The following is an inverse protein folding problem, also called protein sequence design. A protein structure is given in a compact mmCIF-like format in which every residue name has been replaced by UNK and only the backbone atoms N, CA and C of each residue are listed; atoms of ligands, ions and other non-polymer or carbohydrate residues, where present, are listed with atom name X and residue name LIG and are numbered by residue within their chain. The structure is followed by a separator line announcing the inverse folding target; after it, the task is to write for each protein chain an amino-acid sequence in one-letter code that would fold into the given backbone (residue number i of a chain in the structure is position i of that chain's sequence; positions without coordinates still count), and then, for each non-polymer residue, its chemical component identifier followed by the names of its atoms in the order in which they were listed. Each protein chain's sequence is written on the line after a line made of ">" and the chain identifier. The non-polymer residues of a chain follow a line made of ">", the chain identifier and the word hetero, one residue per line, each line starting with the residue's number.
data_IF_795487980483
#
_entry.id   IF_795487980483
#
_cell.length_a   1.000
_cell.length_b   1.000
_cell.length_c   1.000
_cell.angle_alpha   90.00
_cell.angle_beta   90.00
_cell.angle_gamma   90.00
#
_symmetry.space_group_name_H-M   'P 1'
#
loop_
_entity.id
_entity.type
_entity.pdbx_description
1 polymer ?
#
# COMPACT_ATOMS: atom_id res chain seq x y z
N UNK A 1 -16.44 -9.42 -2.38
CA UNK A 1 -16.93 -8.25 -1.71
C UNK A 1 -16.04 -7.17 -2.03
N UNK A 2 -16.85 -5.97 -1.94
CA UNK A 2 -16.66 -4.89 -2.69
C UNK A 2 -16.00 -4.26 -1.26
N UNK A 3 -15.14 -3.69 -1.73
CA UNK A 3 -14.12 -2.77 -0.59
C UNK A 3 -14.11 -1.80 -0.24
N UNK A 4 -14.86 -1.28 -1.26
CA UNK A 4 -15.49 0.33 -0.01
C UNK A 4 -16.21 -0.13 0.88
N UNK A 5 -16.96 -0.92 0.69
CA UNK A 5 -18.52 -1.79 1.82
C UNK A 5 -17.60 -2.22 2.96
N UNK A 6 -16.28 -2.81 2.56
CA UNK A 6 -15.44 -2.93 4.07
C UNK A 6 -14.61 -1.66 4.48
N UNK A 7 -14.28 -0.75 3.78
CA UNK A 7 -13.64 0.42 4.42
C UNK A 7 -14.56 0.98 4.68
N UNK A 8 -15.90 1.10 4.80
CA UNK A 8 -17.18 2.09 4.78
C UNK A 8 -17.59 1.68 6.21
N UNK A 9 -17.38 0.13 6.37
CA UNK A 9 -17.86 -0.75 7.90
C UNK A 9 -17.20 -0.02 8.87
N UNK A 10 -15.78 -0.40 8.44
CA UNK A 10 -14.75 0.33 9.65
C UNK A 10 -14.77 1.80 10.11
N UNK A 11 -15.01 2.61 9.40
CA UNK A 11 -16.00 3.82 9.62
C UNK A 11 -16.55 3.79 10.45
N UNK A 12 -18.17 3.58 9.75
CA UNK A 12 -18.80 3.04 10.56
C UNK A 12 -18.62 2.43 12.42
N UNK A 13 -18.03 2.05 12.96
CA UNK A 13 -17.40 0.95 13.06
C UNK A 13 -16.57 2.46 14.19
N UNK A 14 -16.13 3.01 14.26
CA UNK A 14 -14.93 3.85 14.45
C UNK A 14 -13.89 3.34 14.53
N UNK A 15 -13.58 2.64 13.89
CA UNK A 15 -11.69 1.75 14.31
C UNK A 15 -10.87 2.46 14.01
N UNK A 16 -11.17 3.22 12.89
CA UNK A 16 -10.20 4.43 12.37
C UNK A 16 -9.99 5.59 13.36
N UNK A 17 -10.76 5.64 14.89
CA UNK A 17 -10.15 6.22 15.92
C UNK A 17 -9.04 6.03 16.58
N UNK A 18 -8.56 4.47 16.23
CA UNK A 18 -8.11 3.67 17.32
C UNK A 18 -6.86 2.60 16.72
N UNK A 19 -6.99 2.92 15.00
CA UNK A 19 -6.16 2.09 14.05
C UNK A 19 -4.46 2.59 14.23
N UNK A 20 -4.28 1.93 15.12
CA UNK A 20 -2.63 2.08 15.24
C UNK A 20 -1.77 1.31 14.14
N UNK A 21 -2.04 0.01 13.55
CA UNK A 21 -1.54 -0.77 12.04
C UNK A 21 -2.32 -1.62 11.85
N UNK A 22 -2.33 -1.40 10.06
CA UNK A 22 -3.41 -1.73 9.48
C UNK A 22 -2.60 -2.77 8.32
N UNK A 23 -3.08 -4.01 7.93
CA UNK A 23 -2.19 -4.67 7.07
C UNK A 23 -3.14 -5.18 6.11
N UNK A 24 -2.62 -5.03 4.66
CA UNK A 24 -3.75 -5.00 3.96
C UNK A 24 -2.99 -6.09 2.89
N UNK A 25 -3.72 -7.30 2.48
CA UNK A 25 -3.28 -8.20 1.34
C UNK A 25 -3.87 -7.74 -0.48
N UNK A 26 -3.38 -7.06 -1.30
CA UNK A 26 -4.23 -6.92 -2.58
C UNK A 26 -3.87 -8.18 -3.52
N UNK A 27 -5.10 -9.22 -3.79
CA UNK A 27 -4.51 -10.35 -3.78
C UNK A 27 -5.07 -10.35 -5.46
N UNK A 28 -5.91 -9.56 -5.85
CA UNK A 28 -6.65 -9.03 -7.00
C UNK A 28 -6.38 -7.57 -7.48
N UNK A 29 -6.64 -7.79 -8.99
CA UNK A 29 -6.34 -5.51 -9.33
C UNK A 29 -7.97 -5.19 -8.57
N UNK A 30 -7.56 -4.25 -7.90
CA UNK A 30 -8.87 -3.63 -7.49
C UNK A 30 -9.00 -2.13 -8.22
N UNK A 31 -9.76 -1.84 -9.08
CA UNK A 31 -10.29 -0.81 -9.77
C UNK A 31 -10.32 0.40 -8.94
N UNK A 32 -9.37 1.14 -8.93
CA UNK A 32 -9.01 2.37 -8.59
C UNK A 32 -9.03 2.55 -6.91
N UNK A 33 -8.02 1.17 -6.18
CA UNK A 33 -8.08 1.24 -4.97
C UNK A 33 -8.08 2.90 -4.14
N UNK A 34 -6.58 3.69 -4.85
CA UNK A 34 -6.70 4.99 -4.24
C UNK A 34 -8.12 5.72 -4.08
N UNK A 35 -9.00 6.04 -4.55
CA UNK A 35 -10.05 6.55 -4.36
C UNK A 35 -10.77 6.31 -2.94
N UNK A 36 -10.99 5.20 -2.86
CA UNK A 36 -11.31 4.54 -1.68
C UNK A 36 -10.38 4.23 -0.15
N UNK A 37 -9.42 3.86 -0.71
CA UNK A 37 -8.48 3.42 0.35
C UNK A 37 -7.52 4.70 1.44
N UNK A 38 -7.20 5.97 0.13
CA UNK A 38 -6.83 7.21 0.69
C UNK A 38 -7.52 8.12 1.49
N UNK A 39 -8.81 8.17 1.36
CA UNK A 39 -10.25 8.84 2.48
C UNK A 39 -10.13 7.98 3.69
N UNK A 40 -9.85 6.76 4.17
CA UNK A 40 -9.95 5.43 5.35
C UNK A 40 -8.51 5.50 5.75
N UNK A 41 -7.76 5.70 5.01
CA UNK A 41 -6.21 6.10 6.07
C UNK A 41 -5.88 8.10 6.24
N UNK A 42 -6.70 8.59 5.85
CA UNK A 42 -6.86 9.74 6.22
C UNK A 42 -8.03 10.11 7.10
N UNK A 43 -8.61 9.51 7.31
CA UNK A 43 -9.66 9.15 8.82
C UNK A 43 -9.48 8.49 9.99
N UNK A 44 -7.36 8.29 9.84
CA UNK A 44 -6.96 6.83 10.92
C UNK A 44 -5.82 8.10 11.36
N UNK A 45 -6.54 8.86 12.27
CA UNK A 45 -5.37 9.78 12.80
C UNK A 45 -4.19 9.07 14.23
N UNK A 46 -4.38 7.57 14.22
CA UNK A 46 -3.18 6.58 15.00
C UNK A 46 -2.09 5.82 13.93
N UNK A 47 -2.50 6.09 12.53
CA UNK A 47 -2.44 4.68 11.84
C UNK A 47 -0.95 4.92 11.43
N UNK A 48 0.15 4.80 11.75
CA UNK A 48 1.66 4.86 11.79
C UNK A 48 2.43 3.88 10.70
N UNK A 49 1.78 2.67 10.55
CA UNK A 49 2.36 1.43 9.69
C UNK A 49 1.34 1.25 8.63
N UNK A 50 1.99 0.83 7.72
CA UNK A 50 1.07 0.36 6.81
C UNK A 50 1.66 -0.91 5.77
N UNK A 51 1.48 -2.04 6.38
CA UNK A 51 2.10 -3.09 5.40
C UNK A 51 1.11 -3.70 4.17
N UNK A 52 1.47 -3.70 3.47
CA UNK A 52 0.84 -4.03 1.91
C UNK A 52 1.38 -5.42 1.83
N UNK A 53 0.57 -6.38 1.31
CA UNK A 53 0.96 -7.09 0.70
C UNK A 53 0.26 -7.03 -0.91
N UNK A 54 0.84 -7.32 -2.35
CA UNK A 54 0.76 -7.14 -3.78
C UNK A 54 0.89 -8.29 -4.28
N UNK A 55 0.37 -9.03 -5.02
CA UNK A 55 0.55 -10.11 -5.74
C UNK A 55 0.59 -9.28 -7.58
N UNK A 56 1.69 -9.28 -8.18
CA UNK A 56 2.01 -9.02 -9.11
C UNK A 56 0.51 -9.26 -10.49
N UNK A 57 0.61 -8.23 -10.86
CA UNK A 57 0.63 -6.85 -11.34
C UNK A 57 0.54 -6.03 -10.10
N UNK A 58 1.65 -5.11 -9.84
CA UNK A 58 1.22 -4.06 -8.92
C UNK A 58 0.47 -2.41 -9.58
N UNK A 59 -0.70 -2.87 -10.64
CA UNK A 59 -1.46 -1.74 -10.89
C UNK A 59 -1.85 -1.38 -9.98
N UNK A 60 -1.46 0.18 -9.79
CA UNK A 60 -2.13 1.68 -9.42
C UNK A 60 -0.65 1.85 -8.10
N UNK A 61 -0.28 1.63 -8.13
CA UNK A 61 0.74 1.64 -7.05
C UNK A 61 1.12 3.03 -7.20
N UNK A 62 1.42 3.65 -8.82
CA UNK A 62 1.69 4.66 -8.68
C UNK A 62 0.59 5.71 -8.38
N UNK A 63 -0.59 5.65 -8.52
CA UNK A 63 -1.61 6.44 -8.52
C UNK A 63 -1.57 6.35 -6.55
N UNK A 64 -1.18 5.30 -5.84
CA UNK A 64 -1.09 5.21 -4.32
C UNK A 64 -0.06 6.35 -4.07
N UNK A 65 0.93 6.29 -4.60
CA UNK A 65 2.14 7.20 -4.63
C UNK A 65 2.23 8.53 -4.60
N UNK A 66 1.91 8.58 -5.79
CA UNK A 66 1.09 9.93 -6.38
C UNK A 66 0.08 10.57 -5.39
N UNK A 67 -1.11 10.12 -4.96
CA UNK A 67 -1.50 10.40 -3.88
C UNK A 67 -1.21 11.12 -2.28
N UNK A 68 -0.01 9.72 -1.83
CA UNK A 68 0.70 10.67 -0.50
C UNK A 68 1.25 11.32 -0.92
N UNK A 69 1.89 11.86 -2.42
CA UNK A 69 2.86 13.20 -2.63
C UNK A 69 1.74 14.19 -1.91
N UNK A 70 0.70 13.95 -2.59
CA UNK A 70 -0.28 15.36 -2.65
C UNK A 70 -1.05 15.52 -1.36
N UNK A 71 -1.47 14.44 -1.22
CA UNK A 71 -1.76 14.28 0.04
C UNK A 71 -1.71 13.02 1.52
N UNK A 72 -0.50 12.97 1.92
CA UNK A 72 -0.04 12.10 2.74
C UNK A 72 -0.85 12.19 4.11
N UNK A 73 -1.44 10.98 4.33
CA UNK A 73 -1.82 10.94 6.08
C UNK A 73 -1.20 11.70 7.43
N UNK A 74 -1.74 12.17 8.14
CA UNK A 74 -0.90 12.88 8.90
C UNK A 74 -0.45 11.87 9.46
N UNK A 75 -0.55 10.98 10.45
CA UNK A 75 -0.09 10.23 11.28
C UNK A 75 0.66 8.78 10.79
N UNK A 76 0.55 8.73 9.17
CA UNK A 76 1.12 7.71 8.21
C UNK A 76 2.87 7.92 8.42
N UNK A 77 3.69 6.87 8.87
CA UNK A 77 5.21 7.42 8.88
C UNK A 77 5.96 6.28 8.31
N UNK A 78 5.48 5.19 8.09
CA UNK A 78 5.79 4.28 7.33
C UNK A 78 4.97 3.11 6.40
N UNK A 79 5.23 2.94 5.19
CA UNK A 79 4.61 1.87 4.42
C UNK A 79 5.86 0.57 3.92
N UNK A 80 5.20 -0.44 3.74
CA UNK A 80 6.05 -1.65 4.02
C UNK A 80 5.14 -2.22 2.79
N UNK A 81 5.67 -2.35 1.74
CA UNK A 81 4.98 -3.40 0.46
C UNK A 81 5.90 -4.34 0.04
N UNK A 82 4.91 -5.63 -0.21
CA UNK A 82 5.90 -6.58 0.06
C UNK A 82 5.20 -7.11 -1.46
N UNK A 83 6.05 -7.07 -2.57
CA UNK A 83 5.11 -7.41 -3.90
C UNK A 83 5.54 -8.82 -4.33
N UNK A 84 4.77 -9.64 -4.55
CA UNK A 84 5.02 -11.18 -4.97
C UNK A 84 4.81 -11.62 -6.06
N UNK A 85 5.42 -12.84 -7.32
CA UNK A 85 4.85 -12.68 -8.08
C UNK A 85 5.62 -12.55 -9.34
N UNK A 86 6.58 -11.86 -9.30
CA UNK A 86 7.24 -11.09 -10.00
C UNK A 86 8.03 -11.91 -11.25
N UNK A 87 7.27 -12.18 -12.68
CA UNK A 87 7.75 -13.18 -12.95
C UNK A 87 8.56 -13.45 -13.78
N UNK A 88 9.41 -12.18 -14.57
CA UNK A 88 10.80 -12.22 -14.89
C UNK A 88 11.77 -10.48 -14.83
N UNK A 89 13.31 -10.66 -14.76
CA UNK A 89 13.71 -10.07 -14.79
C UNK A 89 13.60 -8.79 -15.25
N UNK A 90 13.22 -8.85 -16.39
CA UNK A 90 13.00 -7.00 -17.17
C UNK A 90 11.86 -6.63 -16.09
N UNK A 91 10.86 -7.30 -16.01
CA UNK A 91 9.65 -6.70 -15.19
C UNK A 91 10.28 -6.78 -13.39
N UNK A 92 10.97 -7.28 -13.08
CA UNK A 92 11.95 -7.01 -11.92
C UNK A 92 12.40 -5.56 -12.18
N UNK A 93 13.58 -5.51 -12.65
CA UNK A 93 14.12 -4.41 -13.02
C UNK A 93 13.17 -3.12 -13.67
N UNK A 94 12.47 -2.93 -14.20
CA UNK A 94 11.38 -1.91 -14.41
C UNK A 94 10.37 -1.78 -13.39
N UNK A 95 9.99 -2.19 -12.13
CA UNK A 95 9.66 -1.92 -11.45
C UNK A 95 10.29 -1.79 -9.83
N UNK A 96 11.28 -2.08 -10.07
CA UNK A 96 12.69 -1.61 -9.12
C UNK A 96 12.82 -0.11 -9.49
N UNK A 97 13.36 0.52 -10.95
CA UNK A 97 13.50 1.37 -11.05
C UNK A 97 12.30 2.65 -10.54
N UNK A 98 10.99 2.56 -10.68
CA UNK A 98 10.00 2.69 -10.46
C UNK A 98 9.98 2.89 -8.73
N UNK A 99 10.09 1.98 -8.24
CA UNK A 99 10.39 1.87 -6.80
C UNK A 99 11.25 2.89 -6.30
N UNK A 100 12.55 2.85 -6.94
CA UNK A 100 13.78 3.87 -6.27
C UNK A 100 13.03 5.30 -6.30
N UNK A 101 12.65 5.75 -7.03
CA UNK A 101 12.02 6.99 -7.90
C UNK A 101 10.90 7.39 -6.39
N UNK A 102 9.92 6.69 -6.18
CA UNK A 102 9.16 6.66 -5.12
C UNK A 102 9.32 7.15 -3.90
N UNK A 103 10.32 5.95 -3.54
CA UNK A 103 11.04 5.88 -2.37
C UNK A 103 11.60 7.10 -1.85
N UNK A 104 12.60 7.76 -3.11
CA UNK A 104 13.39 8.84 -3.03
C UNK A 104 12.18 10.25 -2.81
N UNK A 105 11.33 10.34 -3.70
CA UNK A 105 9.98 11.27 -3.69
C UNK A 105 9.31 11.36 -2.33
N UNK A 106 8.55 10.17 -1.34
CA UNK A 106 7.74 10.19 -0.53
C UNK A 106 8.86 10.90 0.67
N UNK A 107 10.06 9.94 0.43
CA UNK A 107 11.10 10.47 1.82
C UNK A 107 11.07 12.12 2.09
N UNK A 108 10.91 12.88 0.55
CA UNK A 108 10.87 14.31 1.04
C UNK A 108 9.50 14.59 1.34
N UNK A 109 8.30 14.21 1.43
CA UNK A 109 6.65 14.44 2.14
C UNK A 109 7.05 14.07 3.56
N UNK A 110 8.15 13.09 4.22
CA UNK A 110 8.46 12.54 5.58
C UNK A 110 7.73 10.91 5.70
N UNK A 111 7.01 10.85 4.42
CA UNK A 111 7.09 9.30 4.39
C UNK A 111 7.52 8.05 4.36
N UNK A 112 8.42 6.92 4.47
CA UNK A 112 8.75 6.16 4.38
C UNK A 112 8.19 4.60 3.65
N UNK A 113 8.58 5.04 2.86
CA UNK A 113 8.48 3.52 1.81
C UNK A 113 9.74 2.26 1.72
N UNK A 114 9.09 1.24 2.14
CA UNK A 114 10.21 0.62 2.03
C UNK A 114 9.38 -0.81 1.02
N UNK A 115 10.38 -1.45 -0.18
CA UNK A 115 9.37 -2.68 -0.88
C UNK A 115 10.45 -3.84 -1.13
N UNK A 116 9.88 -4.37 -0.22
CA UNK A 116 10.38 -5.93 -1.42
C UNK A 116 9.25 -6.80 -2.62
N UNK A 117 10.53 -7.05 -3.50
CA UNK A 117 10.44 -7.71 -4.59
C UNK A 117 10.85 -8.67 -4.98
N UNK A 118 9.74 -9.98 -5.01
CA UNK A 118 10.25 -11.45 -4.81
C UNK A 118 9.81 -11.67 -6.31
N UNK A 119 10.77 -12.64 -6.85
CA UNK A 119 10.86 -13.00 -8.19
C UNK A 119 10.55 -14.26 -7.96
N UNK A 120 9.60 -14.81 -8.54
CA UNK A 120 8.49 -16.34 -8.34
C UNK A 120 7.10 -16.34 -7.89
N UNK A 121 6.69 -17.53 -7.94
CA UNK A 121 5.56 -17.80 -7.64
C UNK A 121 4.67 -16.96 -6.26
N UNK A 122 3.55 -16.66 -6.34
CA UNK A 122 2.92 -15.98 -4.89
C UNK A 122 3.38 -16.93 -4.24
N UNK A 123 3.98 -17.00 -2.86
CA UNK A 123 3.65 -17.90 -1.62
C UNK A 123 2.85 -16.89 -0.88
N UNK A 124 1.65 -17.57 -0.11
CA UNK A 124 1.20 -16.92 0.97
C UNK A 124 2.03 -17.61 2.35
N UNK A 125 2.92 -16.58 2.54
CA UNK A 125 4.19 -17.36 3.63
C UNK A 125 3.66 -16.38 4.80
N UNK A 126 3.47 -17.19 6.04
CA UNK A 126 2.95 -16.51 7.44
C UNK A 126 4.02 -15.49 7.81
N UNK A 127 4.16 -14.63 8.13
CA UNK A 127 5.12 -13.35 8.34
C UNK A 127 4.11 -13.04 9.65
N UNK A 128 4.31 -13.29 10.65
CA UNK A 128 3.83 -12.74 11.84
C UNK A 128 4.46 -11.52 12.47
#
# INVERSE_FOLDING_TARGET
>A
MEIDTLFNHFLACKTNEHLCFFRFAWILPIPDLASIFIPFLQASTKLKRLPLFIIYPANGMDRLARSWLENKPSSLEKVLIDISGVGNEENYTNLMNTVTEYVSLLKVVGLNLEVKLNIGKAIFGESI
#
